data_IF_389278981287
#
_entry.id   IF_389278981287
#
_cell.length_a   1.000
_cell.length_b   1.000
_cell.length_c   1.000
_cell.angle_alpha   90.00
_cell.angle_beta   90.00
_cell.angle_gamma   90.00
#
_symmetry.space_group_name_H-M   'P 1'
#
loop_
_entity.id
_entity.type
_entity.pdbx_description
1 polymer ?
#
# COMPACT_ATOMS: atom_id res chain seq x y z
N UNK A 1 23.66 11.91 -20.88
CA UNK A 1 22.92 11.23 -19.70
C UNK A 1 21.81 11.29 -19.46
N UNK A 2 20.85 10.77 -19.80
CA UNK A 2 19.20 10.90 -19.48
C UNK A 2 19.23 11.05 -17.87
N UNK A 3 18.72 12.12 -17.14
CA UNK A 3 18.60 12.49 -15.80
C UNK A 3 16.79 11.79 -15.49
N UNK A 4 16.66 10.77 -15.18
CA UNK A 4 15.36 10.10 -14.75
C UNK A 4 15.07 11.50 -13.86
N UNK A 5 13.44 11.06 -14.09
CA UNK A 5 12.26 12.07 -13.45
C UNK A 5 11.44 11.40 -12.57
N UNK A 6 11.80 10.54 -11.75
CA UNK A 6 11.57 9.43 -10.47
C UNK A 6 11.12 10.46 -9.38
N UNK A 7 10.27 10.28 -8.80
CA UNK A 7 9.55 10.45 -7.87
C UNK A 7 9.37 9.81 -6.65
N UNK A 8 9.16 10.13 -5.62
CA UNK A 8 8.96 9.64 -4.16
C UNK A 8 10.10 8.69 -3.72
N UNK A 9 10.86 8.89 -4.26
CA UNK A 9 12.11 8.13 -3.73
C UNK A 9 12.49 7.14 -4.07
N UNK A 10 11.79 6.94 -5.46
CA UNK A 10 11.84 5.60 -6.51
C UNK A 10 13.54 5.78 -7.17
N UNK A 11 13.72 4.14 -7.19
CA UNK A 11 14.99 3.75 -8.12
C UNK A 11 15.10 4.62 -9.44
N UNK A 12 16.51 4.69 -9.93
CA UNK A 12 16.25 5.34 -11.57
C UNK A 12 17.35 4.12 -11.89
N UNK A 13 16.81 3.30 -13.24
CA UNK A 13 17.63 2.79 -13.77
C UNK A 13 18.83 3.26 -15.04
N UNK A 14 20.14 3.09 -14.93
CA UNK A 14 20.81 3.96 -15.46
C UNK A 14 20.95 3.18 -16.92
N UNK A 15 20.43 2.55 -17.11
CA UNK A 15 20.73 1.61 -18.87
C UNK A 15 19.68 1.83 -19.44
N UNK A 16 18.30 2.22 -18.92
CA UNK A 16 16.95 2.39 -20.15
C UNK A 16 16.43 3.78 -19.38
N UNK A 17 16.68 4.35 -18.00
CA UNK A 17 16.02 5.63 -17.47
C UNK A 17 14.32 5.12 -17.09
N UNK A 18 14.17 3.62 -17.04
CA UNK A 18 12.86 3.27 -15.82
C UNK A 18 12.76 3.88 -14.71
N UNK A 19 12.41 4.20 -13.94
CA UNK A 19 11.29 4.39 -12.46
C UNK A 19 11.53 2.51 -11.62
N UNK A 20 12.57 2.97 -10.76
CA UNK A 20 11.61 1.31 -10.14
C UNK A 20 10.91 2.09 -8.78
N UNK A 21 9.96 2.16 -9.05
CA UNK A 21 8.53 2.71 -7.73
C UNK A 21 8.87 2.14 -6.62
N UNK A 22 9.00 2.91 -5.57
CA UNK A 22 8.92 2.40 -4.10
C UNK A 22 7.26 1.68 -3.80
N UNK A 23 7.01 0.63 -2.73
CA UNK A 23 5.63 0.49 -2.24
C UNK A 23 4.31 1.83 -2.46
N UNK A 24 3.54 1.45 -2.52
CA UNK A 24 2.50 2.53 -2.52
C UNK A 24 2.26 3.92 -3.42
N UNK A 25 3.56 3.07 -4.80
CA UNK A 25 3.65 4.32 -6.00
C UNK A 25 3.45 3.12 -7.03
N UNK A 26 3.09 4.42 -7.89
CA UNK A 26 2.63 3.41 -9.49
C UNK A 26 3.20 4.68 -10.63
N UNK A 27 3.19 4.33 -11.88
CA UNK A 27 3.57 5.26 -12.97
C UNK A 27 4.72 5.41 -13.75
N UNK A 28 4.97 5.63 -14.52
CA UNK A 28 6.26 5.87 -14.92
C UNK A 28 7.33 6.90 -14.66
N UNK A 29 6.93 8.03 -13.80
CA UNK A 29 7.53 8.46 -12.82
C UNK A 29 7.53 8.32 -11.10
N UNK A 30 6.59 6.93 -11.19
CA UNK A 30 6.50 6.93 -9.48
C UNK A 30 5.87 7.97 -8.72
N UNK A 31 4.81 8.82 -9.34
CA UNK A 31 4.27 10.21 -8.72
C UNK A 31 2.68 9.70 -8.71
N UNK A 32 2.43 8.59 -8.97
CA UNK A 32 0.82 8.09 -9.16
C UNK A 32 0.73 7.38 -7.38
N UNK A 33 -0.19 7.77 -6.53
CA UNK A 33 -0.24 7.02 -5.44
C UNK A 33 -1.01 5.62 -5.98
N UNK A 34 -1.36 4.50 -4.57
CA UNK A 34 -2.37 3.64 -5.62
C UNK A 34 -3.45 4.10 -4.89
N UNK A 35 -4.20 3.63 -6.37
CA UNK A 35 -5.34 3.80 -6.45
C UNK A 35 -6.14 3.09 -5.19
N UNK A 36 -7.87 3.49 -4.49
CA UNK A 36 -8.38 3.08 -3.41
C UNK A 36 -8.03 1.41 -4.00
N UNK A 37 -7.76 0.07 -3.20
CA UNK A 37 -8.41 -1.29 -3.07
C UNK A 37 -7.10 -1.42 -3.65
N UNK A 38 -5.58 -1.10 -4.17
CA UNK A 38 -4.59 -1.40 -4.28
C UNK A 38 -3.38 -1.14 -3.54
N UNK A 39 -2.36 -2.22 -3.64
CA UNK A 39 -1.18 -1.82 -2.43
C UNK A 39 0.15 -2.19 -3.51
N UNK A 40 0.92 -2.26 -2.72
CA UNK A 40 2.16 -3.25 -2.86
C UNK A 40 3.25 -2.16 -3.97
N UNK A 41 4.28 -2.21 -4.55
CA UNK A 41 5.09 -1.99 -6.08
C UNK A 41 4.55 -1.61 -7.14
N UNK A 42 4.04 -0.76 -7.64
CA UNK A 42 2.93 -0.14 -8.46
C UNK A 42 1.64 -0.69 -8.81
N UNK A 43 1.38 -0.90 -7.63
CA UNK A 43 -0.23 -1.09 -7.23
C UNK A 43 -0.46 -1.98 -7.70
N UNK A 44 -0.11 -3.28 -7.98
CA UNK A 44 -0.74 -4.61 -8.67
C UNK A 44 -1.03 -5.55 -7.64
N UNK A 45 -1.07 -5.11 -6.15
CA UNK A 45 -1.78 -6.31 -5.13
C UNK A 45 -3.26 -5.69 -4.96
N UNK A 46 -4.30 -6.79 -5.32
CA UNK A 46 -5.56 -6.08 -4.32
C UNK A 46 -5.25 -6.15 -2.77
N UNK A 47 -6.13 -4.94 -2.10
CA UNK A 47 -6.58 -5.42 -1.37
C UNK A 47 -7.63 -6.59 -0.44
N UNK A 48 -7.73 -7.17 0.71
CA UNK A 48 -8.40 -8.46 0.40
C UNK A 48 -8.96 -7.80 1.99
N UNK A 49 -9.83 -7.20 1.66
CA UNK A 49 -10.61 -6.68 3.69
C UNK A 49 -11.87 -7.07 3.73
N UNK A 50 -11.89 -7.88 4.45
CA UNK A 50 -13.47 -8.33 4.64
C UNK A 50 -14.53 -7.58 5.51
N UNK A 51 -14.04 -6.76 6.76
CA UNK A 51 -14.52 -6.23 7.67
C UNK A 51 -13.80 -4.89 7.74
N UNK A 52 -13.37 -4.43 6.76
CA UNK A 52 -12.23 -2.96 6.30
C UNK A 52 -13.36 -1.98 5.77
N UNK A 53 -12.41 -0.98 5.43
CA UNK A 53 -12.88 0.00 4.61
C UNK A 53 -11.38 0.50 3.60
N UNK A 54 -10.69 0.51 3.71
CA UNK A 54 -8.99 0.62 2.80
C UNK A 54 -8.19 -0.13 3.35
N UNK A 55 -7.25 -0.36 2.89
CA UNK A 55 -6.24 -1.00 2.89
C UNK A 55 -5.00 -0.01 2.72
N UNK A 56 -4.15 0.09 3.45
CA UNK A 56 -2.42 0.80 3.58
C UNK A 56 -2.03 0.58 2.52
N UNK A 57 -1.60 1.57 1.21
CA UNK A 57 -0.66 0.99 -0.11
C UNK A 57 0.33 0.75 -0.31
N UNK A 58 0.95 0.89 1.21
CA UNK A 58 2.33 -0.08 1.02
C UNK A 58 2.21 -1.35 0.94
N UNK A 59 1.53 -1.98 2.28
CA UNK A 59 1.36 -2.97 2.77
C UNK A 59 0.33 -4.06 2.53
N UNK A 60 -0.61 -3.27 2.36
CA UNK A 60 -2.27 -4.14 2.43
C UNK A 60 -2.83 -4.20 3.78
N UNK A 61 -2.35 -3.72 4.72
CA UNK A 61 -2.65 -3.60 6.25
C UNK A 61 -4.54 -3.21 6.06
N UNK A 62 -5.39 -3.67 6.42
CA UNK A 62 -6.96 -3.22 6.65
C UNK A 62 -6.77 -2.41 7.60
N UNK A 63 -7.56 -1.22 7.54
CA UNK A 63 -8.26 -0.35 8.41
C UNK A 63 -9.39 -1.21 8.69
N UNK A 64 -9.73 -1.89 10.03
CA UNK A 64 -10.57 -2.29 10.21
C UNK A 64 -11.98 -1.48 10.88
N UNK A 65 -12.70 -2.26 10.69
CA UNK A 65 -14.37 -1.21 11.31
C UNK A 65 -14.17 -1.49 13.27
N UNK A 66 -14.71 -1.30 13.67
CA UNK A 66 -15.18 -1.07 14.83
C UNK A 66 -15.28 -2.55 15.17
N UNK A 67 -15.06 -3.37 15.81
CA UNK A 67 -15.07 -4.58 16.62
C UNK A 67 -14.27 -5.58 15.50
N UNK A 68 -13.66 -5.17 14.94
CA UNK A 68 -12.62 -6.13 14.33
C UNK A 68 -11.03 -5.82 14.62
N UNK A 69 -9.96 -6.44 13.71
CA UNK A 69 -8.37 -6.49 13.71
C UNK A 69 -8.12 -7.61 12.90
N UNK A 70 -6.80 -7.76 12.96
CA UNK A 70 -6.24 -8.86 11.33
C UNK A 70 -5.74 -8.12 10.83
N UNK A 71 -4.78 -9.05 9.90
CA UNK A 71 -4.61 -8.05 8.17
C UNK A 71 -5.52 -7.76 7.74
N UNK A 72 -6.26 -8.88 7.74
CA UNK A 72 -7.74 -8.51 6.51
C UNK A 72 -9.02 -8.35 7.27
N UNK A 73 -9.14 -7.79 8.85
CA UNK A 73 -10.13 -7.52 9.79
C UNK A 73 -10.72 -8.79 9.89
N UNK A 74 -10.66 -10.44 9.47
CA UNK A 74 -11.28 -11.52 10.00
C UNK A 74 -11.38 -11.61 10.94
N UNK A 75 -10.90 -11.05 11.93
CA UNK A 75 -11.09 -11.55 13.67
C UNK A 75 -12.24 -10.20 14.51
N UNK A 76 -13.04 -10.50 14.86
CA UNK A 76 -13.99 -10.17 15.39
C UNK A 76 -13.36 -9.92 17.06
N UNK A 77 -13.36 -8.60 17.48
CA UNK A 77 -13.27 -8.24 19.04
C UNK A 77 -14.19 -8.18 19.59
N UNK A 78 -13.75 -9.01 19.93
CA UNK A 78 -15.72 -9.84 20.99
C UNK A 78 -15.54 -8.93 22.34
N UNK A 79 -14.04 -8.47 22.86
CA UNK A 79 -14.10 -7.41 24.33
C UNK A 79 -13.20 -6.77 24.16
N UNK A 80 -13.68 -5.31 24.55
CA UNK A 80 -12.78 -4.08 24.23
C UNK A 80 -11.45 -4.65 25.78
N UNK A 81 -10.76 -5.60 25.40
CA UNK A 81 -9.52 -5.54 26.20
C UNK A 81 -8.35 -4.82 26.05
N UNK A 82 -8.01 -3.84 27.17
CA UNK A 82 -7.29 -2.69 27.05
C UNK A 82 -5.69 -2.75 26.90
N UNK A 83 -5.50 -4.46 26.27
CA UNK A 83 -3.90 -5.09 25.64
C UNK A 83 -3.23 -4.56 24.55
N UNK A 84 -3.92 -4.02 23.72
CA UNK A 84 -3.06 -3.51 22.20
C UNK A 84 -3.35 -2.36 22.14
N UNK A 85 -2.56 -1.49 22.82
CA UNK A 85 -2.16 -0.09 22.62
C UNK A 85 -0.78 -0.09 23.29
#
# INVERSE_FOLDING_TARGET
MQLCDCHNGAGCNPSNGICECLVGWSGQRCDTPCPEGYFGTNCTEQCSCENGTQCDPADGECICQPGFRGKSCELRKIYCDDKYF
#
